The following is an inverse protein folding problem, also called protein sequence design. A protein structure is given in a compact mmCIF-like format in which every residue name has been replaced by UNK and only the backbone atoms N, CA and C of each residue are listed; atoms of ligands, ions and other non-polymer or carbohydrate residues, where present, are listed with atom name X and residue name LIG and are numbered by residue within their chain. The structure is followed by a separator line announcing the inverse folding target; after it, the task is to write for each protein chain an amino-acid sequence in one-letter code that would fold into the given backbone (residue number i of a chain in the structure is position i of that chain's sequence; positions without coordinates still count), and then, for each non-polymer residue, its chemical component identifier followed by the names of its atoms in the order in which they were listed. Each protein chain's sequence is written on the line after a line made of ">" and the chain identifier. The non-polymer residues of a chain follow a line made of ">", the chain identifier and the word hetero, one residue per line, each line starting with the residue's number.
data_IF_503186361633
#
_entry.id   IF_503186361633
#
_cell.length_a   1.000
_cell.length_b   1.000
_cell.length_c   1.000
_cell.angle_alpha   90.00
_cell.angle_beta   90.00
_cell.angle_gamma   90.00
#
_symmetry.space_group_name_H-M   'P 1'
#
loop_
_entity.id
_entity.type
_entity.pdbx_description
1 polymer ?
#
# COMPACT_ATOMS: atom_id res chain seq x y z
N UNK A 1 -9.51 -35.50 -11.76
CA UNK A 1 -10.34 -33.98 -12.31
C UNK A 1 -10.03 -33.08 -11.34
N UNK A 2 -10.82 -33.96 -10.19
CA UNK A 2 -10.40 -33.16 -8.65
C UNK A 2 -8.88 -32.51 -7.93
N UNK A 3 -8.28 -33.38 -8.06
CA UNK A 3 -6.58 -33.77 -7.57
C UNK A 3 -6.11 -32.51 -8.83
N UNK A 4 -6.38 -32.41 -10.08
CA UNK A 4 -5.76 -31.37 -11.00
C UNK A 4 -6.07 -30.20 -10.85
N UNK A 5 -7.51 -29.71 -10.19
CA UNK A 5 -7.89 -28.84 -9.87
C UNK A 5 -7.35 -27.87 -8.88
N UNK A 6 -6.99 -28.73 -7.53
CA UNK A 6 -6.37 -28.64 -6.67
C UNK A 6 -4.75 -28.19 -6.75
N UNK A 7 -4.06 -29.01 -7.89
CA UNK A 7 -2.83 -28.44 -8.20
C UNK A 7 -2.38 -27.22 -8.90
N UNK A 8 -3.62 -27.14 -9.80
CA UNK A 8 -3.56 -25.69 -10.38
C UNK A 8 -3.78 -24.22 -9.38
N UNK A 9 -4.96 -24.47 -8.61
CA UNK A 9 -5.08 -23.52 -7.59
C UNK A 9 -4.14 -23.18 -6.69
N UNK A 10 -2.97 -24.37 -6.02
CA UNK A 10 -2.37 -24.67 -5.13
C UNK A 10 -0.81 -23.69 -6.35
N UNK A 11 -0.55 -24.08 -6.91
CA UNK A 11 0.49 -23.08 -8.32
C UNK A 11 -0.02 -21.67 -8.23
N UNK A 12 -1.47 -21.58 -8.07
CA UNK A 12 -1.75 -19.68 -8.53
C UNK A 12 -1.61 -19.22 -7.26
N UNK A 13 -2.09 -19.84 -6.06
CA UNK A 13 -1.84 -18.88 -4.88
C UNK A 13 -0.49 -19.12 -4.66
N UNK A 14 0.59 -20.09 -4.73
CA UNK A 14 1.76 -20.05 -4.44
C UNK A 14 2.09 -18.61 -5.16
N UNK A 15 1.83 -18.59 -6.64
CA UNK A 15 2.45 -17.90 -7.49
C UNK A 15 1.69 -16.12 -7.01
N UNK A 16 0.43 -15.98 -6.78
CA UNK A 16 0.00 -14.97 -5.93
C UNK A 16 0.89 -14.13 -4.26
N UNK A 17 1.12 -15.17 -3.60
CA UNK A 17 1.77 -14.74 -2.32
C UNK A 17 2.76 -14.43 -2.41
N UNK A 18 3.78 -15.32 -4.13
CA UNK A 18 5.23 -15.15 -3.50
C UNK A 18 5.34 -13.63 -4.62
N UNK A 19 4.37 -13.51 -5.56
CA UNK A 19 4.76 -11.70 -6.38
C UNK A 19 4.33 -10.97 -4.90
N UNK A 20 2.93 -10.97 -4.28
CA UNK A 20 3.30 -10.14 -2.93
C UNK A 20 4.16 -9.70 -2.21
N UNK A 21 4.38 -11.57 -1.97
CA UNK A 21 6.24 -11.24 -1.01
C UNK A 21 7.53 -10.60 -1.49
N UNK A 22 7.53 -10.41 -3.12
CA UNK A 22 8.83 -10.11 -4.20
C UNK A 22 8.33 -8.54 -3.98
N UNK A 23 7.03 -8.22 -4.13
CA UNK A 23 6.67 -6.65 -4.21
C UNK A 23 7.05 -5.87 -3.08
N UNK A 24 6.46 -6.71 -1.62
CA UNK A 24 6.91 -6.26 -0.61
C UNK A 24 8.76 -5.58 -0.48
N UNK A 25 9.03 -7.08 -0.57
CA UNK A 25 10.65 -7.20 -0.52
C UNK A 25 11.10 -5.79 -1.49
N UNK A 26 11.00 -5.95 -2.34
CA UNK A 26 11.65 -4.65 -3.20
C UNK A 26 10.97 -2.86 -2.97
N UNK A 27 9.86 -3.29 -2.45
CA UNK A 27 9.53 -1.52 -1.73
C UNK A 27 10.46 -1.43 -0.65
N UNK A 28 10.43 -2.17 0.18
CA UNK A 28 11.32 -2.06 1.39
C UNK A 28 13.38 -1.82 0.84
N UNK A 29 13.35 -2.45 0.26
CA UNK A 29 14.84 -2.66 -0.60
C UNK A 29 14.95 -1.14 -1.08
N UNK A 30 13.73 -0.15 -1.68
CA UNK A 30 14.34 0.84 -2.99
C UNK A 30 13.92 2.00 -1.32
N UNK A 31 13.24 1.70 -0.56
CA UNK A 31 13.07 2.33 0.50
C UNK A 31 14.32 2.67 1.36
N UNK A 32 15.07 1.51 1.72
CA UNK A 32 16.26 1.43 2.28
C UNK A 32 17.26 2.16 1.47
N UNK A 33 17.57 1.86 0.43
CA UNK A 33 18.25 2.73 -0.59
C UNK A 33 18.26 4.23 -0.68
N UNK A 34 17.35 4.74 -0.51
CA UNK A 34 17.10 5.79 -0.38
C UNK A 34 17.62 6.72 0.85
N UNK A 35 16.94 5.61 1.84
CA UNK A 35 17.42 6.44 3.16
C UNK A 35 18.66 6.67 3.50
N UNK A 36 19.39 4.59 2.88
CA UNK A 36 20.83 5.38 2.83
C UNK A 36 21.99 6.44 1.93
N UNK A 37 21.59 6.48 0.91
CA UNK A 37 21.38 8.15 0.87
C UNK A 37 21.55 9.15 1.06
N UNK A 38 19.96 9.11 1.54
CA UNK A 38 19.89 10.27 2.81
C UNK A 38 20.74 10.51 4.16
N UNK A 39 21.30 9.32 4.71
CA UNK A 39 22.32 9.51 5.69
C UNK A 39 23.70 9.51 5.24
N UNK A 40 24.10 9.42 3.93
CA UNK A 40 25.24 9.77 3.55
C UNK A 40 25.45 11.15 2.86
N UNK A 41 24.29 12.05 3.07
CA UNK A 41 23.74 13.37 2.43
C UNK A 41 23.75 13.19 0.99
N UNK A 42 23.92 12.73 -0.03
CA UNK A 42 24.04 12.01 -0.93
C UNK A 42 22.91 12.52 -2.01
N UNK A 43 22.09 13.88 -2.17
CA UNK A 43 20.37 13.87 -1.98
C UNK A 43 20.10 14.08 -3.93
N UNK A 44 20.86 14.03 -4.74
CA UNK A 44 20.85 14.04 -6.18
C UNK A 44 20.99 12.11 -6.20
N UNK A 45 21.72 11.44 -6.14
CA UNK A 45 21.63 10.10 -6.01
C UNK A 45 20.08 9.85 -5.03
N UNK A 46 20.16 10.35 -4.49
CA UNK A 46 18.63 10.05 -3.30
C UNK A 46 17.02 10.34 -4.46
N UNK A 47 17.14 11.67 -4.74
CA UNK A 47 16.45 11.77 -5.75
C UNK A 47 16.36 11.02 -7.07
N UNK A 48 17.18 10.62 -7.40
CA UNK A 48 17.17 9.57 -8.77
C UNK A 48 16.52 8.30 -8.14
N UNK A 49 16.98 7.57 -7.19
CA UNK A 49 16.15 6.29 -6.29
C UNK A 49 15.06 6.19 -5.88
N UNK A 50 14.27 7.53 -5.63
CA UNK A 50 13.07 7.98 -5.26
C UNK A 50 12.29 7.86 -6.68
N UNK A 51 12.92 8.14 -7.50
CA UNK A 51 11.82 7.67 -8.91
C UNK A 51 11.13 7.07 -9.10
N UNK A 52 11.93 5.19 -8.97
CA UNK A 52 11.72 4.10 -8.70
C UNK A 52 10.10 4.06 -7.71
N UNK A 53 10.26 4.94 -6.84
CA UNK A 53 8.98 4.73 -5.66
C UNK A 53 7.77 5.78 -6.02
N UNK A 54 7.98 7.11 -6.31
CA UNK A 54 7.03 8.05 -6.93
C UNK A 54 6.76 8.32 -8.24
N UNK A 55 5.67 8.44 -9.06
CA UNK A 55 5.32 9.52 -10.49
C UNK A 55 5.94 10.41 -10.44
N UNK A 56 5.96 11.37 -9.39
CA UNK A 56 6.37 12.75 -9.17
C UNK A 56 7.74 13.49 -9.87
N UNK A 57 7.84 14.37 -10.01
CA UNK A 57 9.09 14.99 -10.36
C UNK A 57 9.74 15.30 -9.16
N UNK A 58 10.84 14.72 -9.00
CA UNK A 58 12.21 14.45 -7.53
C UNK A 58 12.90 15.84 -7.64
N UNK A 59 13.09 16.37 -9.20
CA UNK A 59 14.40 17.75 -9.05
C UNK A 59 13.78 18.34 -8.16
N UNK A 60 14.70 18.95 -7.11
CA UNK A 60 15.43 19.66 -6.31
C UNK A 60 14.54 19.85 -5.05
N UNK A 61 13.49 18.05 -4.63
CA UNK A 61 13.10 17.99 -3.40
C UNK A 61 13.90 18.13 -2.55
N UNK A 62 13.70 18.72 -1.64
CA UNK A 62 14.89 19.13 -0.10
C UNK A 62 14.62 17.85 0.81
N UNK A 63 15.62 17.24 1.66
CA UNK A 63 16.05 15.77 2.41
C UNK A 63 14.65 15.30 2.99
N UNK A 64 13.74 16.42 3.82
CA UNK A 64 12.29 16.09 4.33
C UNK A 64 11.50 15.88 3.53
N UNK A 65 11.44 16.32 2.33
CA UNK A 65 10.64 15.76 1.08
C UNK A 65 10.57 14.76 0.43
N UNK A 66 11.91 14.63 0.22
CA UNK A 66 12.41 13.05 0.13
C UNK A 66 12.02 11.93 1.34
N UNK A 67 11.83 12.17 2.64
CA UNK A 67 11.63 11.21 3.41
C UNK A 67 10.22 11.07 3.05
N UNK A 68 9.51 12.49 2.99
CA UNK A 68 7.73 12.21 2.99
C UNK A 68 7.77 11.38 1.80
N UNK A 69 7.74 11.57 0.93
CA UNK A 69 7.70 10.65 -0.48
C UNK A 69 8.43 9.43 -0.15
N UNK A 70 9.07 9.30 0.07
CA UNK A 70 8.98 7.91 0.59
C UNK A 70 8.31 6.68 2.00
N UNK A 71 7.70 7.85 2.97
CA UNK A 71 6.98 7.35 3.73
C UNK A 71 5.58 7.23 3.17
N UNK A 72 5.53 7.90 2.32
CA UNK A 72 3.42 8.20 1.32
C UNK A 72 4.32 7.00 0.66
N UNK A 73 4.94 6.69 -0.18
CA UNK A 73 4.82 5.50 -1.37
C UNK A 73 4.71 4.54 -0.21
N UNK A 74 5.76 4.08 1.19
CA UNK A 74 5.38 2.72 1.72
C UNK A 74 3.72 2.95 1.93
N UNK A 75 3.37 3.95 2.23
CA UNK A 75 2.00 3.56 2.84
C UNK A 75 0.98 3.47 1.71
N UNK A 76 0.77 4.08 0.69
CA UNK A 76 -0.23 3.79 -0.88
C UNK A 76 0.23 2.37 -1.12
N UNK A 77 1.73 1.88 -1.54
CA UNK A 77 2.01 0.57 -1.66
C UNK A 77 1.57 -0.60 -0.95
N UNK A 78 1.54 0.03 0.45
CA UNK A 78 0.86 -1.74 1.53
C UNK A 78 -0.44 -1.38 1.06
N UNK A 79 -1.19 -0.79 0.67
CA UNK A 79 -2.55 -0.88 -0.08
C UNK A 79 -2.28 -1.83 -1.16
N UNK A 80 -1.41 -1.25 -2.12
CA UNK A 80 -2.19 -1.32 -3.64
C UNK A 80 -1.24 -2.71 -4.22
N UNK A 81 0.32 -2.97 -3.31
CA UNK A 81 0.68 -4.18 -3.64
C UNK A 81 0.56 -5.69 -2.56
N UNK A 82 -0.41 -5.42 -1.72
CA UNK A 82 -0.34 -6.14 -0.60
C UNK A 82 -1.93 -6.47 -0.06
N UNK A 83 -2.58 -5.45 0.48
CA UNK A 83 -4.04 -5.34 1.29
C UNK A 83 -4.81 -5.66 0.25
N UNK A 84 -4.83 -5.49 -0.80
CA UNK A 84 -6.18 -5.38 -1.90
C UNK A 84 -5.97 -6.19 -2.77
N UNK A 85 -4.86 -6.76 -2.94
CA UNK A 85 -4.41 -8.11 -3.89
C UNK A 85 -5.07 -8.99 -3.58
N UNK A 86 -4.82 -9.33 -1.87
CA UNK A 86 -5.25 -10.14 -0.74
C UNK A 86 -6.63 -9.86 -0.78
N UNK A 87 -6.82 -9.06 -0.18
CA UNK A 87 -8.44 -8.75 -0.23
C UNK A 87 -8.90 -9.62 -0.97
N UNK A 88 -8.80 -9.10 -2.45
CA UNK A 88 -9.73 -9.40 -4.05
C UNK A 88 -9.44 -11.10 -4.12
N UNK A 89 -8.60 -11.79 -3.56
CA UNK A 89 -8.48 -13.25 -3.50
C UNK A 89 -8.72 -13.68 -2.20
N UNK A 90 -9.75 -13.06 -1.59
CA UNK A 90 -10.33 -14.07 -0.34
C UNK A 90 -11.97 -13.53 -0.57
N UNK A 91 -11.92 -12.46 -1.30
CA UNK A 91 -13.29 -11.94 -1.21
C UNK A 91 -14.37 -12.90 -1.57
N UNK A 92 -14.31 -14.19 -2.84
CA UNK A 92 -15.05 -14.94 -3.33
C UNK A 92 -15.47 -15.98 -2.33
N UNK A 93 -14.38 -16.41 -0.94
CA UNK A 93 -14.42 -17.28 -0.33
C UNK A 93 -15.76 -17.19 1.18
N UNK A 94 -15.59 -15.53 0.81
CA UNK A 94 -16.39 -15.23 2.08
C UNK A 94 -18.14 -15.53 1.86
N UNK A 95 -18.06 -15.89 0.06
CA UNK A 95 -19.88 -15.57 -0.48
C UNK A 95 -19.66 -17.36 -0.91
N UNK A 96 -18.72 -18.16 -0.38
CA UNK A 96 -18.69 -19.75 -0.68
C UNK A 96 -18.54 -20.10 -2.39
N UNK A 97 -18.17 -19.19 -2.96
CA UNK A 97 -17.41 -19.11 -4.19
C UNK A 97 -16.21 -19.74 -4.24
N UNK A 98 -16.16 -20.94 -5.33
CA UNK A 98 -14.82 -21.64 -5.40
C UNK A 98 -13.78 -20.13 -5.43
N UNK A 99 -12.54 -20.89 -5.26
CA UNK A 99 -11.24 -20.30 -4.88
C UNK A 99 -10.49 -19.52 -6.08
N UNK A 100 -10.63 -20.12 -7.34
CA UNK A 100 -10.54 -19.98 -8.80
C UNK A 100 -10.87 -18.40 -8.81
N UNK A 101 -11.88 -18.02 -8.68
CA UNK A 101 -12.70 -16.73 -8.33
C UNK A 101 -12.12 -15.40 -7.73
N UNK A 102 -11.35 -16.18 -6.86
CA UNK A 102 -10.02 -15.48 -5.55
C UNK A 102 -9.02 -14.91 -6.78
N UNK A 103 -8.81 -15.83 -7.39
CA UNK A 103 -7.37 -15.56 -8.04
C UNK A 103 -7.70 -14.56 -9.44
N UNK A 104 -9.13 -14.66 -9.87
CA UNK A 104 -9.69 -13.86 -11.19
C UNK A 104 -9.81 -12.35 -10.34
N UNK A 105 -10.03 -11.87 -9.17
CA UNK A 105 -10.26 -11.06 -8.42
C UNK A 105 -8.91 -10.30 -8.44
N UNK A 106 -8.23 -10.86 -7.57
CA UNK A 106 -6.62 -10.86 -7.17
C UNK A 106 -5.68 -9.95 -8.54
N UNK A 107 -5.56 -10.98 -9.70
CA UNK A 107 -5.59 -11.04 -11.00
C UNK A 107 -6.10 -9.21 -11.96
N UNK A 108 -7.36 -9.67 -11.56
CA UNK A 108 -8.09 -8.39 -12.54
C UNK A 108 -7.95 -6.88 -11.40
N UNK A 109 -7.86 -6.95 -10.21
CA UNK A 109 -7.33 -5.99 -9.38
C UNK A 109 -5.86 -5.14 -9.90
N UNK A 110 -5.46 -6.66 -9.97
CA UNK A 110 -3.86 -6.03 -10.39
C UNK A 110 -3.52 -5.31 -11.73
N UNK A 111 -4.37 -5.83 -12.46
CA UNK A 111 -4.71 -5.30 -14.33
C UNK A 111 -5.62 -3.62 -13.90
N UNK A 112 -6.05 -3.80 -13.08
CA UNK A 112 -6.50 -2.47 -12.91
C UNK A 112 -5.81 -1.12 -12.56
N UNK A 113 -5.19 -1.67 -11.58
CA UNK A 113 -4.12 -0.86 -10.65
C UNK A 113 -2.69 -0.46 -11.59
N UNK A 114 -2.67 -1.48 -12.61
CA UNK A 114 -1.56 -1.46 -13.81
C UNK A 114 -1.95 -0.14 -14.57
N UNK A 115 -3.42 -0.79 -14.66
CA UNK A 115 -3.64 -0.01 -16.15
C UNK A 115 -3.72 1.73 -16.01
N UNK A 116 -4.53 1.87 -14.36
CA UNK A 116 -4.30 3.41 -14.12
C UNK A 116 -2.76 4.09 -13.86
N UNK A 117 -2.25 3.32 -13.37
CA UNK A 117 -0.37 3.46 -13.02
C UNK A 117 0.49 4.10 -14.37
N UNK A 118 -0.38 3.10 -15.74
CA UNK A 118 0.13 3.35 -17.10
C UNK A 118 -0.64 4.34 -17.80
N UNK A 119 -1.62 4.42 -17.64
CA UNK A 119 -2.50 5.48 -18.75
C UNK A 119 -2.70 6.78 -17.98
N UNK A 120 -2.51 7.08 -17.06
CA UNK A 120 -2.38 7.95 -16.01
C UNK A 120 -1.15 8.59 -16.72
N UNK A 121 -0.15 8.59 -17.27
CA UNK A 121 1.10 8.99 -17.33
C UNK A 121 0.73 9.14 -18.96
N UNK A 122 0.06 9.35 -19.63
CA UNK A 122 -0.07 9.77 -21.43
C UNK A 122 -1.56 10.08 -21.29
N UNK A 123 -0.93 11.83 -21.54
CA UNK A 123 -1.77 12.71 -22.18
C UNK A 123 -2.78 12.27 -23.70
N UNK A 124 -2.53 11.22 -24.02
CA UNK A 124 -3.22 11.09 -25.10
C UNK A 124 -4.23 10.18 -25.75
N UNK A 125 -5.03 9.43 -24.16
CA UNK A 125 -5.91 8.50 -23.49
C UNK A 125 -6.83 8.81 -22.56
N UNK A 126 -6.59 10.78 -22.30
CA UNK A 126 -7.69 10.93 -21.54
C UNK A 126 -8.88 10.38 -20.61
N UNK A 127 -9.39 9.87 -22.09
CA UNK A 127 -10.95 9.31 -21.81
C UNK A 127 -10.48 7.79 -21.00
N UNK A 128 -9.73 6.70 -21.45
CA UNK A 128 -9.37 5.72 -20.97
C UNK A 128 -8.41 5.54 -19.53
N UNK A 129 -7.99 6.53 -19.23
CA UNK A 129 -7.35 7.27 -18.05
C UNK A 129 -8.55 7.71 -17.14
N UNK A 130 -9.41 8.52 -17.41
CA UNK A 130 -10.81 8.72 -16.15
C UNK A 130 -11.27 7.19 -16.28
N UNK A 131 -11.55 6.46 -17.16
CA UNK A 131 -12.60 5.44 -16.68
C UNK A 131 -11.05 4.43 -15.84
N UNK A 132 -10.17 4.27 -15.95
CA UNK A 132 -9.29 3.45 -15.21
C UNK A 132 -8.80 3.46 -13.94
N UNK A 133 -8.81 5.11 -13.46
CA UNK A 133 -8.65 5.54 -12.30
C UNK A 133 -10.51 5.68 -11.92
N UNK A 134 -10.88 5.65 -12.00
CA UNK A 134 -13.01 5.58 -11.69
C UNK A 134 -12.69 4.22 -11.40
N UNK A 135 -12.10 3.25 -11.67
CA UNK A 135 -12.59 2.06 -11.80
C UNK A 135 -11.19 1.46 -10.42
N UNK A 136 -10.27 1.68 -10.22
CA UNK A 136 -9.23 1.88 -9.36
C UNK A 136 -10.02 2.12 -7.97
N UNK A 137 -10.43 3.50 -8.30
CA UNK A 137 -10.89 4.27 -7.03
C UNK A 137 -11.81 3.38 -6.60
N UNK A 138 -12.90 2.76 -7.09
CA UNK A 138 -13.63 1.65 -6.68
C UNK A 138 -13.59 0.69 -6.22
N UNK A 139 -12.20 -0.24 -6.62
CA UNK A 139 -11.45 -1.26 -6.41
C UNK A 139 -10.80 -0.83 -5.16
N UNK A 140 -10.52 0.13 -4.83
CA UNK A 140 -9.59 0.44 -3.98
C UNK A 140 -10.13 1.35 -2.35
N UNK A 141 -11.52 1.53 -2.64
CA UNK A 141 -12.89 2.03 -1.75
C UNK A 141 -12.62 1.01 -0.31
N UNK A 142 -12.47 -0.21 -0.19
CA UNK A 142 -12.38 -1.05 1.13
C UNK A 142 -11.06 -1.50 1.26
N UNK A 143 -10.25 -1.76 0.58
CA UNK A 143 -8.94 -2.08 0.95
C UNK A 143 -8.00 -0.60 1.12
N UNK A 144 -8.11 0.31 0.99
CA UNK A 144 -7.61 1.44 1.85
C UNK A 144 -7.85 1.68 2.71
N UNK A 145 -9.23 1.83 3.59
CA UNK A 145 -9.97 1.50 4.74
C UNK A 145 -9.73 0.73 5.74
N UNK A 146 -9.16 -0.90 4.98
CA UNK A 146 -8.78 -1.74 5.53
C UNK A 146 -7.26 -1.88 6.27
N UNK A 147 -6.38 -0.73 4.89
CA UNK A 147 -5.16 -0.65 5.32
C UNK A 147 -4.88 0.48 5.99
N UNK A 148 -5.55 1.27 6.29
CA UNK A 148 -5.33 2.19 7.22
C UNK A 148 -5.54 2.03 9.14
N UNK A 149 -6.77 0.75 9.18
CA UNK A 149 -6.79 0.04 10.33
C UNK A 149 -6.11 -0.28 10.62
N UNK A 150 -5.34 -1.45 9.35
CA UNK A 150 -4.11 -2.50 9.78
C UNK A 150 -2.78 -1.55 10.01
N UNK A 151 -2.97 -0.59 9.53
CA UNK A 151 -1.92 0.90 10.12
C UNK A 151 -1.83 1.31 11.69
N UNK A 152 -3.11 1.34 11.73
CA UNK A 152 -3.52 2.19 12.95
C UNK A 152 -3.51 1.15 14.13
N UNK A 153 -3.60 -0.16 13.74
CA UNK A 153 -3.57 -1.75 14.86
C UNK A 153 -1.64 -1.72 14.71
N UNK A 154 -1.01 -1.75 13.68
CA UNK A 154 0.59 -1.87 13.86
C UNK A 154 0.90 -0.18 14.62
N UNK A 155 0.26 0.82 14.67
CA UNK A 155 1.08 2.07 15.33
C UNK A 155 0.34 1.49 17.01
N UNK A 156 -0.47 0.43 17.42
CA UNK A 156 -1.18 0.32 18.37
C UNK A 156 0.17 -0.40 18.99
N UNK A 157 0.48 -1.70 18.66
CA UNK A 157 1.19 -2.84 18.33
C UNK A 157 2.61 -2.30 18.85
N UNK A 158 3.45 -1.19 18.00
CA UNK A 158 4.28 -0.78 18.19
C UNK A 158 4.25 0.82 19.68
N UNK A 159 3.51 0.65 20.35
CA UNK A 159 3.31 1.66 21.40
C UNK A 159 3.32 3.31 20.45
N UNK A 160 2.96 3.38 19.62
CA UNK A 160 2.42 4.28 18.99
C UNK A 160 1.36 5.29 19.24
N UNK A 161 1.34 6.24 18.65
CA UNK A 161 -0.21 6.96 18.33
C UNK A 161 -1.38 6.15 17.85
N UNK A 162 -1.87 5.12 18.24
CA UNK A 162 -2.86 4.58 17.14
C UNK A 162 -4.14 5.79 16.93
N UNK A 163 -4.09 6.20 18.42
CA UNK A 163 -5.48 6.98 18.38
C UNK A 163 -5.12 8.36 17.50
N UNK A 164 -4.15 8.74 17.22
CA UNK A 164 -3.46 9.68 16.11
C UNK A 164 -3.40 9.70 14.64
N UNK A 165 -3.29 7.94 14.55
CA UNK A 165 -3.04 7.07 13.46
C UNK A 165 -4.59 6.89 12.35
N UNK A 166 -5.48 6.62 13.59
CA UNK A 166 -7.00 6.84 13.22
C UNK A 166 -7.63 8.21 12.92
N UNK A 167 -7.20 9.17 13.93
CA UNK A 167 -8.30 10.47 13.57
C UNK A 167 -7.75 11.37 12.47
N UNK A 168 -6.31 10.77 12.00
CA UNK A 168 -5.61 11.51 10.71
C UNK A 168 -6.52 10.68 9.39
N UNK A 169 -6.75 9.64 9.56
CA UNK A 169 -7.36 8.81 8.81
C UNK A 169 -8.50 9.47 8.41
N UNK A 170 -8.90 9.16 9.65
CA UNK A 170 -10.61 10.08 9.41
C UNK A 170 -11.02 11.42 9.09
N UNK A 171 -10.17 12.15 9.60
CA UNK A 171 -9.97 13.73 9.47
C UNK A 171 -9.54 14.12 8.28
N UNK A 172 -8.63 13.52 7.81
CA UNK A 172 -7.63 14.23 6.64
C UNK A 172 -7.45 13.03 5.54
N UNK A 173 -8.10 12.10 5.42
CA UNK A 173 -7.64 11.34 4.00
C UNK A 173 -8.45 11.90 2.83
N UNK A 174 -9.27 12.61 2.89
CA UNK A 174 -9.61 13.99 1.83
C UNK A 174 -8.84 14.96 1.24
N UNK A 175 -8.10 15.04 1.63
CA UNK A 175 -6.43 16.11 1.57
C UNK A 175 -5.94 15.40 0.22
N UNK A 176 -5.77 14.20 0.18
CA UNK A 176 -4.54 13.67 -0.98
C UNK A 176 -5.61 13.96 -2.21
N UNK A 177 -5.21 14.01 -3.34
CA UNK A 177 -5.66 13.76 -5.09
C UNK A 177 -6.16 11.97 -4.95
N UNK A 178 -6.24 11.52 -4.48
CA UNK A 178 -6.81 9.76 -4.82
C UNK A 178 -7.84 10.09 -3.55
N UNK A 179 -9.17 9.95 -3.39
CA UNK A 179 -9.60 9.55 -2.22
C UNK A 179 -9.61 8.38 -1.44
N UNK A 180 -8.67 7.36 -2.31
CA UNK A 180 -8.66 5.73 -0.92
C UNK A 180 -7.05 6.34 -0.97
N UNK A 181 -5.80 6.62 -1.76
CA UNK A 181 -4.38 6.85 -1.18
C UNK A 181 -4.35 7.54 0.26
N UNK A 182 -5.37 8.37 0.22
CA UNK A 182 -5.29 9.24 1.70
C UNK A 182 -5.38 8.79 2.91
N UNK A 183 -6.67 7.52 3.07
CA UNK A 183 -6.33 6.67 3.93
C UNK A 183 -5.24 6.07 4.87
N UNK A 184 -4.37 5.65 3.85
CA UNK A 184 -3.05 4.71 4.42
C UNK A 184 -2.20 6.21 4.85
N UNK A 185 -1.98 6.90 3.92
CA UNK A 185 -1.06 8.10 4.17
C UNK A 185 -1.36 8.54 5.08
N UNK A 186 -2.60 9.25 5.48
CA UNK A 186 -2.99 10.28 7.14
C UNK A 186 -2.66 9.01 7.98
N UNK A 187 -3.05 8.04 8.00
CA UNK A 187 -2.49 6.84 8.95
C UNK A 187 -1.71 6.59 9.20
N UNK A 188 -0.65 6.37 8.19
CA UNK A 188 0.99 6.75 8.83
C UNK A 188 1.28 7.68 9.02
N UNK A 189 0.79 9.03 8.51
CA UNK A 189 1.37 10.34 9.07
C UNK A 189 0.94 10.27 10.87
N UNK A 190 -0.53 10.28 10.58
CA UNK A 190 -0.57 9.57 12.34
C UNK A 190 -0.15 9.12 13.06
N UNK A 191 0.05 7.96 13.08
CA UNK A 191 1.05 6.97 13.15
C UNK A 191 2.07 7.29 13.71
N UNK A 192 3.12 7.75 13.03
CA UNK A 192 4.50 8.61 13.28
C UNK A 192 4.62 9.44 13.75
N UNK A 193 3.32 10.41 13.87
CA UNK A 193 3.32 11.99 14.59
C UNK A 193 4.17 13.16 13.85
N UNK A 194 4.26 12.44 12.11
CA UNK A 194 5.03 13.23 11.16
C UNK A 194 3.67 14.16 10.09
N UNK A 195 3.96 14.88 9.56
CA UNK A 195 3.50 15.62 8.81
C UNK A 195 4.30 15.31 7.26
N UNK A 196 3.26 14.98 6.44
CA UNK A 196 3.88 14.21 5.40
C UNK A 196 3.16 15.50 4.17
N UNK A 197 3.90 15.50 3.36
CA UNK A 197 3.80 16.42 2.34
C UNK A 197 4.18 16.42 0.83
N UNK A 198 3.03 16.81 -0.24
CA UNK A 198 3.30 16.65 -1.68
C UNK A 198 3.07 17.78 -2.12
N UNK A 199 4.22 18.46 -2.33
CA UNK A 199 4.28 20.06 -2.58
C UNK A 199 3.38 20.65 -3.61
N UNK A 200 2.60 21.75 -3.29
CA UNK A 200 1.78 21.72 -4.41
C UNK A 200 0.68 21.45 -4.12
N UNK A 201 0.46 19.80 -3.15
CA UNK A 201 -0.85 19.82 -3.70
C UNK A 201 -1.98 19.06 -2.12
N UNK A 202 -0.98 18.61 -1.06
CA UNK A 202 -1.12 18.33 -0.02
C UNK A 202 -0.39 18.36 0.95
N UNK A 203 -1.22 18.19 2.69
CA UNK A 203 -0.17 18.50 3.46
C UNK A 203 -0.91 17.26 4.98
N UNK A 204 -0.61 16.23 4.97
CA UNK A 204 -1.19 15.35 5.87
C UNK A 204 -0.79 15.38 7.25
N UNK A 205 -1.44 15.30 8.58
CA UNK A 205 -0.50 14.90 9.80
C UNK A 205 -0.32 16.38 10.64
N UNK A 206 0.30 15.35 11.37
CA UNK A 206 0.80 17.05 12.42
C UNK A 206 2.46 17.03 12.74
N UNK A 207 2.96 18.07 12.08
CA UNK A 207 4.61 18.49 12.33
C UNK A 207 4.86 18.31 13.82
N UNK A 208 4.56 16.95 14.91
CA UNK A 208 5.01 16.84 15.90
C UNK A 208 6.28 16.58 16.05
N UNK A 209 6.73 15.43 15.31
CA UNK A 209 8.20 15.14 14.84
C UNK A 209 8.61 15.36 13.74
N UNK A 210 9.98 15.59 13.33
CA UNK A 210 10.50 16.11 11.74
C UNK A 210 10.77 14.49 11.63
N UNK A 211 10.82 14.99 10.33
CA UNK A 211 11.02 14.06 8.70
C UNK A 211 12.96 14.04 8.92
N UNK A 212 12.88 12.67 9.18
CA UNK A 212 14.20 12.61 9.45
C UNK A 212 14.28 11.03 8.65
N UNK A 213 15.80 10.56 7.88
CA UNK A 213 15.97 9.21 7.30
C UNK A 213 15.12 7.98 8.26
N UNK A 214 15.39 7.98 9.63
CA UNK A 214 14.82 7.23 10.45
C UNK A 214 13.24 6.84 10.47
N UNK A 215 12.51 8.15 9.88
CA UNK A 215 11.16 7.82 10.08
C UNK A 215 11.15 6.62 9.17
N UNK A 216 11.81 6.66 7.95
CA UNK A 216 11.76 5.39 7.07
C UNK A 216 11.76 4.25 7.74
N UNK A 217 12.49 3.64 8.42
CA UNK A 217 12.65 3.08 9.60
C UNK A 217 11.21 2.40 10.21
N UNK A 218 10.61 3.63 10.72
CA UNK A 218 9.31 3.45 11.53
C UNK A 218 8.19 3.21 10.70
N UNK A 219 8.45 3.60 9.55
CA UNK A 219 7.72 3.66 8.25
C UNK A 219 7.33 2.08 8.02
N UNK A 220 8.15 1.19 7.20
CA UNK A 220 8.81 0.32 6.88
C UNK A 220 8.11 -0.87 8.12
N UNK A 221 8.55 -0.49 9.50
CA UNK A 221 8.31 -1.53 11.10
C UNK A 221 6.36 -1.34 11.01
N UNK A 222 6.15 -0.07 10.62
CA UNK A 222 4.53 -0.31 10.61
C UNK A 222 3.66 -0.88 9.64
N UNK A 223 4.24 -0.97 8.30
CA UNK A 223 4.07 -1.74 7.54
C UNK A 223 4.28 -3.35 7.37
N UNK A 224 5.34 -3.94 7.96
CA UNK A 224 5.78 -4.79 8.11
C UNK A 224 4.52 -5.50 9.27
N UNK A 225 4.24 -5.10 10.21
CA UNK A 225 3.44 -5.23 11.25
C UNK A 225 2.05 -5.48 10.74
N UNK A 226 1.37 -3.98 10.20
CA UNK A 226 0.35 -3.95 9.51
C UNK A 226 0.06 -5.84 8.02
N UNK A 227 1.28 -6.14 7.66
CA UNK A 227 1.38 -7.22 6.47
C UNK A 227 1.53 -8.28 7.39
N UNK A 228 1.91 -8.63 8.55
CA UNK A 228 1.96 -9.80 9.03
C UNK A 228 0.57 -10.15 10.05
N UNK A 229 -0.26 -9.33 10.10
CA UNK A 229 -1.61 -8.91 10.73
C UNK A 229 -2.46 -9.63 9.60
N UNK A 230 -2.51 -8.68 8.85
CA UNK A 230 -3.31 -9.16 7.23
C UNK A 230 -3.12 -10.52 6.96
N UNK A 231 -1.86 -11.01 6.69
CA UNK A 231 -1.65 -12.51 6.48
C UNK A 231 -2.16 -13.85 7.81
N UNK A 232 -2.10 -13.01 9.23
CA UNK A 232 -2.79 -13.79 9.99
C UNK A 232 -4.29 -14.04 9.50
N UNK A 233 -4.89 -12.74 9.72
CA UNK A 233 -6.59 -12.77 9.42
C UNK A 233 -6.87 -13.84 7.99
N UNK A 234 -5.80 -13.63 7.21
CA UNK A 234 -5.70 -14.26 6.11
C UNK A 234 -5.97 -15.76 6.09
N UNK A 235 -4.58 -16.17 6.79
CA UNK A 235 -4.89 -17.57 6.70
C UNK A 235 -6.17 -17.96 8.31
N UNK A 236 -6.15 -17.58 8.83
CA UNK A 236 -8.16 -17.57 9.73
C UNK A 236 -8.95 -17.70 8.98
N UNK A 237 -9.12 -16.48 7.99
CA UNK A 237 -10.20 -16.83 7.35
C UNK A 237 -10.60 -17.83 6.33
N UNK A 238 -9.04 -17.87 5.86
CA UNK A 238 -8.86 -18.95 4.54
C UNK A 238 -8.84 -20.21 5.32
N UNK A 239 -8.69 -20.76 6.71
CA UNK A 239 -8.73 -22.22 7.03
C UNK A 239 -10.08 -22.31 7.64
N UNK A 240 -10.66 -20.93 7.89
CA UNK A 240 -12.23 -21.41 8.63
C UNK A 240 -13.05 -21.34 7.03
N UNK A 241 -12.74 -20.66 5.72
CA UNK A 241 -13.77 -21.23 4.31
C UNK A 241 -13.34 -22.51 4.78
N UNK A 242 -12.21 -22.95 3.98
CA UNK A 242 -11.67 -24.73 3.81
C UNK A 242 -12.37 -25.21 4.64
N UNK A 243 -12.50 -25.18 6.41
CA UNK A 243 -13.22 -26.25 7.37
C UNK A 243 -14.37 -26.24 6.54
N UNK A 244 -15.50 -25.15 6.77
CA UNK A 244 -16.74 -24.60 6.10
C UNK A 244 -17.24 -25.29 4.64
N UNK A 245 -16.31 -25.54 3.68
CA UNK A 245 -16.24 -25.85 2.14
C UNK A 245 -15.99 -27.27 2.32
N UNK A 246 -15.12 -28.24 3.10
CA UNK A 246 -14.85 -29.60 3.34
C UNK A 246 -16.47 -30.27 3.76
#
# INVERSE_FOLDING_TARGET
>A
YLESLNFVVYVIVGAVLLKCTFSLRELRQAALRVKRLLLKEKLDEARFELRSLVSRDTQDLPKPLLVSATVESVAESTCDSFVAPLFYFLLPLLFGVPGLFGVLGAVAYRVVNTLDAMVGYHRKYEYLGKFASRLDDVLNFIPARLTALLLALATFLSRRGAQASWQAALGEHSKTESPNAGWPIAAMAGGLSVQLEKVGHYRVGKANARLVPETIDAALKLMLIAVLFWVIICFIVGGIGFVLTS
#
